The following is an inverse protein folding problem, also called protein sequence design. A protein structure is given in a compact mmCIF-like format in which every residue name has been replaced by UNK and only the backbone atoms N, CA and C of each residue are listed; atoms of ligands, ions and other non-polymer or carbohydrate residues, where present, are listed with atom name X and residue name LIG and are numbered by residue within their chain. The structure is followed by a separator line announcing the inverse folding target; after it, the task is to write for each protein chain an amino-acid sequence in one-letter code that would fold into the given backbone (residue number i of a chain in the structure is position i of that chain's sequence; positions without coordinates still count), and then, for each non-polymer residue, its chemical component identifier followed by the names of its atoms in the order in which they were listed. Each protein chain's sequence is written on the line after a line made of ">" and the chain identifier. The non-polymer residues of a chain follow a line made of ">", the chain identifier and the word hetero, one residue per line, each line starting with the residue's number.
data_IF_535994141745
#
_entry.id   IF_535994141745
#
_cell.length_a   1.000
_cell.length_b   1.000
_cell.length_c   1.000
_cell.angle_alpha   90.00
_cell.angle_beta   90.00
_cell.angle_gamma   90.00
#
_symmetry.space_group_name_H-M   'P 1'
#
loop_
_entity.id
_entity.type
_entity.pdbx_description
1 polymer ?
#
# COMPACT_ATOMS: atom_id res chain seq x y z
N UNK A 1 20.54 35.43 -0.13
CA UNK A 1 19.95 34.66 -1.05
C UNK A 1 19.52 33.70 -0.23
N UNK A 2 18.13 33.19 -0.66
CA UNK A 2 17.60 31.96 -0.16
C UNK A 2 18.03 30.89 -0.51
N UNK A 3 18.81 30.14 0.44
CA UNK A 3 19.43 28.60 0.36
C UNK A 3 18.46 27.49 0.33
N UNK A 4 17.30 28.07 0.46
CA UNK A 4 15.52 26.74 0.00
C UNK A 4 15.26 27.17 -1.65
N UNK A 5 14.95 26.26 -2.16
CA UNK A 5 14.11 26.26 -3.29
C UNK A 5 12.76 25.85 -2.56
N UNK A 6 11.26 26.45 -2.12
CA UNK A 6 10.24 25.66 -2.44
C UNK A 6 10.37 24.36 -3.69
N UNK A 7 10.49 23.39 -4.01
CA UNK A 7 9.96 22.14 -4.67
C UNK A 7 8.90 22.29 -4.79
N UNK A 8 7.63 22.45 -4.58
CA UNK A 8 6.51 22.15 -4.53
C UNK A 8 5.71 22.99 -5.03
N UNK A 9 4.40 23.43 -5.12
CA UNK A 9 4.05 24.63 -5.37
C UNK A 9 2.95 24.61 -4.27
N UNK A 10 2.02 25.33 -4.35
CA UNK A 10 1.31 25.65 -2.83
C UNK A 10 0.11 24.62 -2.96
N UNK A 11 -0.58 24.30 -3.88
CA UNK A 11 -1.66 23.63 -3.71
C UNK A 11 -1.04 22.18 -3.55
N UNK A 12 0.35 21.76 -4.23
CA UNK A 12 0.88 20.24 -4.18
C UNK A 12 0.95 20.11 -2.71
N UNK A 13 1.43 21.33 -1.83
CA UNK A 13 1.83 21.24 -0.43
C UNK A 13 0.24 20.98 0.45
N UNK A 14 -0.75 21.74 -0.04
CA UNK A 14 -1.79 21.61 0.22
C UNK A 14 -2.42 19.92 0.68
N UNK A 15 -2.54 19.86 -0.74
CA UNK A 15 -3.42 17.97 -1.41
C UNK A 15 -2.10 17.33 -0.08
N UNK A 16 -0.86 17.17 0.06
CA UNK A 16 -0.34 16.09 0.42
C UNK A 16 -0.41 16.55 2.15
N UNK A 17 -0.78 17.54 2.30
CA UNK A 17 -1.01 17.59 4.09
C UNK A 17 -2.33 17.41 4.25
N UNK A 18 -3.09 17.33 3.51
CA UNK A 18 -4.62 17.00 3.74
C UNK A 18 -4.65 15.52 3.92
N UNK A 19 -3.91 14.80 2.83
CA UNK A 19 -3.85 13.50 2.49
C UNK A 19 -2.90 12.63 4.05
N UNK A 20 -2.09 13.41 4.52
CA UNK A 20 -1.42 12.86 5.70
C UNK A 20 -2.13 13.03 6.94
N UNK A 21 -2.91 13.78 6.80
CA UNK A 21 -4.32 14.39 8.24
C UNK A 21 -5.25 13.39 8.37
N UNK A 22 -5.55 12.85 6.82
CA UNK A 22 -6.93 11.83 6.68
C UNK A 22 -6.44 10.77 7.18
N UNK A 23 -5.18 10.24 6.43
CA UNK A 23 -4.70 8.65 6.98
C UNK A 23 -4.23 8.84 8.59
N UNK A 24 -3.90 9.83 9.33
CA UNK A 24 -3.43 10.16 10.64
C UNK A 24 -5.25 10.08 11.72
N UNK A 25 -5.89 10.02 10.73
CA UNK A 25 -7.05 10.89 11.77
C UNK A 25 -7.61 9.98 13.50
N UNK A 26 -7.87 10.52 14.40
CA UNK A 26 -7.63 9.90 15.37
C UNK A 26 -9.12 8.66 15.39
N UNK A 27 -8.26 7.75 16.05
CA UNK A 27 -9.37 6.49 16.18
C UNK A 27 -8.89 5.80 15.16
N UNK A 28 -8.58 6.36 13.63
CA UNK A 28 -7.88 5.29 12.42
C UNK A 28 -6.64 4.61 12.42
N UNK A 29 -6.57 3.98 11.89
CA UNK A 29 -4.74 3.72 11.27
C UNK A 29 -5.21 2.90 10.06
N UNK A 30 -3.89 2.53 9.14
CA UNK A 30 -3.47 1.78 8.18
C UNK A 30 -3.48 -0.03 8.12
N UNK A 31 -3.87 -0.40 7.45
CA UNK A 31 -4.48 -1.29 7.01
C UNK A 31 -2.73 -1.84 6.05
N UNK A 32 -1.62 -2.23 6.08
CA UNK A 32 -0.43 -2.52 5.25
C UNK A 32 -1.00 -4.43 4.97
N UNK A 33 -1.31 -4.43 3.55
CA UNK A 33 -1.79 -5.38 2.41
C UNK A 33 -1.13 -5.69 1.35
N UNK A 34 0.15 -4.98 1.99
CA UNK A 34 0.97 -4.98 0.37
C UNK A 34 2.43 -5.86 1.04
N UNK A 35 1.79 -6.87 1.26
CA UNK A 35 3.33 -8.24 0.89
C UNK A 35 3.01 -8.53 -0.31
N UNK A 36 4.74 -8.65 -0.80
CA UNK A 36 4.99 -9.48 -2.17
C UNK A 36 4.64 -10.66 -2.14
N UNK A 37 4.64 -11.23 -3.67
CA UNK A 37 4.15 -12.31 -4.09
C UNK A 37 4.86 -13.21 -3.35
N UNK A 38 5.97 -13.52 -3.17
CA UNK A 38 6.86 -14.25 -1.96
C UNK A 38 6.64 -14.50 -0.77
N UNK A 39 6.23 -13.35 -0.22
CA UNK A 39 5.82 -12.32 1.60
C UNK A 39 4.17 -13.49 1.69
N UNK A 40 3.67 -13.12 1.24
CA UNK A 40 2.05 -13.12 0.99
C UNK A 40 2.36 -15.43 1.02
N UNK A 41 2.71 -15.36 0.19
CA UNK A 41 2.93 -17.25 -0.17
C UNK A 41 3.33 -17.47 1.50
N UNK A 42 4.09 -16.98 2.16
CA UNK A 42 5.18 -17.90 3.43
C UNK A 42 4.00 -17.91 4.12
N UNK A 43 2.89 -16.58 4.05
CA UNK A 43 1.41 -16.71 4.65
C UNK A 43 0.46 -17.63 4.57
N UNK A 44 0.76 -17.98 3.42
CA UNK A 44 -0.41 -19.38 2.49
C UNK A 44 0.17 -20.38 3.22
N UNK A 45 1.25 -20.57 3.01
CA UNK A 45 2.06 -22.06 3.53
C UNK A 45 1.56 -22.23 4.70
N UNK A 46 1.98 -21.04 5.78
CA UNK A 46 1.39 -21.94 7.03
C UNK A 46 -0.08 -22.27 7.31
N UNK A 47 -0.94 -22.05 6.50
CA UNK A 47 -2.26 -22.26 6.45
C UNK A 47 -2.97 -23.34 5.21
N UNK A 48 -1.82 -24.03 4.07
CA UNK A 48 -1.83 -24.85 3.33
C UNK A 48 -2.43 -24.55 2.46
N UNK A 49 -2.39 -23.05 2.20
CA UNK A 49 -3.24 -22.84 1.15
C UNK A 49 -1.94 -22.17 -0.25
N UNK A 50 -2.51 -22.61 -1.67
CA UNK A 50 -1.60 -22.41 -2.69
C UNK A 50 -1.48 -20.96 -3.34
N UNK A 51 -0.14 -20.60 -3.27
CA UNK A 51 0.02 -19.31 -3.41
C UNK A 51 -0.14 -18.59 -5.21
N UNK A 52 -1.72 -19.06 -5.70
CA UNK A 52 -1.99 -18.54 -7.21
C UNK A 52 -2.58 -16.72 -7.03
N UNK A 53 -2.76 -16.38 -8.24
CA UNK A 53 -3.23 -14.87 -8.06
C UNK A 53 -4.25 -15.24 -7.69
N UNK A 54 -5.28 -15.79 -7.81
CA UNK A 54 -6.59 -16.28 -7.13
C UNK A 54 -6.56 -15.74 -5.95
N UNK A 55 -6.03 -16.94 -5.57
CA UNK A 55 -6.49 -16.98 -3.92
C UNK A 55 -6.01 -15.38 -3.42
N UNK A 56 -4.69 -15.06 -3.45
CA UNK A 56 -4.42 -13.51 -3.43
C UNK A 56 -5.46 -12.71 -3.71
N UNK A 57 -5.93 -12.43 -4.54
CA UNK A 57 -7.25 -11.67 -4.63
C UNK A 57 -8.11 -11.81 -4.13
N UNK A 58 -8.72 -13.19 -4.19
CA UNK A 58 -9.95 -13.73 -2.64
C UNK A 58 -9.47 -12.95 -1.42
N UNK A 59 -8.18 -13.00 -1.15
CA UNK A 59 -7.69 -13.02 0.33
C UNK A 59 -7.74 -11.37 0.12
N UNK A 60 -7.25 -10.57 -0.31
CA UNK A 60 -7.54 -8.92 -0.39
C UNK A 60 -9.20 -8.92 -0.65
N UNK A 61 -9.98 -9.04 -1.52
CA UNK A 61 -11.05 -9.31 -1.51
C UNK A 61 -11.85 -9.42 0.04
N UNK A 62 -11.77 -10.18 0.71
CA UNK A 62 -12.45 -10.79 1.86
C UNK A 62 -11.52 -9.55 2.98
N UNK A 63 -10.32 -8.92 3.11
CA UNK A 63 -9.95 -7.70 3.80
C UNK A 63 -10.71 -6.62 3.90
N UNK A 64 -11.05 -6.20 2.43
CA UNK A 64 -12.03 -4.86 1.21
C UNK A 64 -13.18 -4.96 2.05
N UNK A 65 -13.54 -6.20 1.41
CA UNK A 65 -15.18 -6.27 1.57
C UNK A 65 -15.80 -6.52 2.72
N UNK A 66 -15.12 -6.60 4.00
CA UNK A 66 -15.31 -6.96 5.78
C UNK A 66 -16.38 -5.78 6.09
N UNK A 67 -17.09 -5.97 6.99
CA UNK A 67 -18.62 -5.31 7.18
C UNK A 67 -17.78 -3.60 7.41
N UNK A 68 -18.83 -2.65 6.83
CA UNK A 68 -18.40 -1.21 6.37
C UNK A 68 -17.83 -0.45 7.79
N UNK A 69 -18.28 -1.30 9.38
CA UNK A 69 -17.56 -0.63 10.03
C UNK A 69 -15.70 -0.40 10.10
N UNK A 70 -15.41 -1.63 10.15
CA UNK A 70 -14.14 -1.34 9.68
C UNK A 70 -13.41 0.32 8.94
N UNK A 71 -14.14 0.87 8.44
CA UNK A 71 -13.87 2.16 7.77
C UNK A 71 -13.83 3.53 8.95
N UNK A 72 -14.61 2.72 10.00
CA UNK A 72 -14.13 3.87 11.45
C UNK A 72 -13.08 3.88 12.35
N UNK A 73 -11.99 2.29 11.37
CA UNK A 73 -10.62 2.85 12.45
C UNK A 73 -9.50 2.44 11.64
N UNK A 74 -9.84 2.04 10.15
CA UNK A 74 -9.02 2.45 8.87
C UNK A 74 -9.09 3.51 7.75
N UNK A 75 -7.79 4.09 8.18
CA UNK A 75 -8.18 5.67 7.23
C UNK A 75 -7.20 5.30 5.71
N UNK A 76 -6.49 3.92 5.99
CA UNK A 76 -5.85 4.03 4.07
C UNK A 76 -5.32 2.56 4.33
N UNK A 77 -5.07 1.93 3.61
CA UNK A 77 -4.54 0.33 3.21
C UNK A 77 -3.53 0.46 1.92
N UNK A 78 -2.61 0.12 2.68
CA UNK A 78 -1.20 -0.14 1.54
C UNK A 78 -1.03 -1.36 0.99
N UNK A 79 -0.93 -1.36 -0.44
CA UNK A 79 -1.42 -2.36 -1.74
C UNK A 79 0.07 -2.76 -2.45
N UNK A 80 0.18 -3.69 -2.74
CA UNK A 80 1.08 -4.27 -3.16
C UNK A 80 0.74 -3.66 -4.93
N UNK A 81 1.35 -4.25 -5.81
CA UNK A 81 1.25 -3.47 -7.25
C UNK A 81 0.37 -4.45 -7.90
N UNK A 82 0.42 -5.73 -7.91
CA UNK A 82 -0.84 -6.60 -8.30
C UNK A 82 -2.26 -6.22 -7.55
N UNK A 83 -2.04 -6.08 -6.41
CA UNK A 83 -3.56 -5.73 -5.82
C UNK A 83 -4.27 -4.31 -6.17
N UNK A 84 -3.17 -3.37 -6.74
CA UNK A 84 -3.23 -2.22 -7.71
C UNK A 84 -4.70 -2.50 -8.87
N UNK A 85 -4.11 -3.52 -9.05
CA UNK A 85 -4.56 -3.36 -10.36
C UNK A 85 -5.95 -4.59 -10.88
N UNK A 86 -5.84 -5.35 -9.50
CA UNK A 86 -7.10 -6.17 -8.88
C UNK A 86 -8.40 -5.91 -9.04
N UNK A 87 -9.37 -6.76 -9.10
CA UNK A 87 -10.78 -6.48 -9.25
C UNK A 87 -11.24 -7.44 -8.22
N UNK A 88 -12.61 -7.02 -7.41
CA UNK A 88 -13.64 -7.98 -7.16
C UNK A 88 -14.17 -8.99 -8.06
N UNK A 89 -14.36 -9.84 -7.46
CA UNK A 89 -15.29 -11.17 -8.05
C UNK A 89 -15.87 -10.40 -9.19
N UNK A 90 -17.22 -9.49 -8.63
CA UNK A 90 -17.80 -8.67 -9.15
C UNK A 90 -17.33 -7.77 -10.36
N UNK A 91 -16.10 -7.59 -10.55
CA UNK A 91 -15.17 -6.57 -11.37
C UNK A 91 -15.07 -5.11 -11.20
N UNK A 92 -15.22 -5.09 -10.08
CA UNK A 92 -14.94 -3.80 -9.22
C UNK A 92 -13.39 -3.59 -8.78
N UNK A 93 -12.81 -2.45 -9.43
CA UNK A 93 -11.41 -2.31 -8.64
C UNK A 93 -11.32 -2.11 -7.58
N UNK A 94 -10.30 -3.14 -6.64
CA UNK A 94 -10.03 -2.37 -5.18
C UNK A 94 -9.31 -1.14 -5.12
N UNK A 95 -8.97 -0.56 -5.56
CA UNK A 95 -8.86 0.99 -5.37
C UNK A 95 -10.10 1.84 -5.51
N UNK A 96 -11.32 1.60 -6.24
CA UNK A 96 -12.40 2.38 -6.11
C UNK A 96 -13.39 1.88 -5.14
N UNK A 97 -12.94 0.46 -4.82
CA UNK A 97 -13.75 0.19 -3.23
C UNK A 97 -13.57 0.78 -1.96
N UNK A 98 -12.27 0.75 -2.04
CA UNK A 98 -11.40 1.61 -0.77
C UNK A 98 -12.30 2.97 -0.46
N UNK A 99 -12.03 3.80 -1.64
CA UNK A 99 -12.37 4.97 -2.16
C UNK A 99 -13.72 5.45 -1.83
N UNK A 100 -15.00 4.23 -2.38
CA UNK A 100 -16.15 4.49 -2.05
C UNK A 100 -16.18 4.17 -0.41
N UNK A 101 -15.59 3.49 0.36
CA UNK A 101 -15.69 3.23 1.56
C UNK A 101 -14.74 4.09 2.46
N UNK A 102 -14.41 5.23 1.96
CA UNK A 102 -13.60 6.60 2.58
C UNK A 102 -12.59 6.05 3.08
N UNK A 103 -11.83 5.03 2.56
CA UNK A 103 -10.60 4.76 3.13
C UNK A 103 -9.34 5.03 2.06
N UNK A 104 -7.79 5.37 2.01
CA UNK A 104 -7.37 6.03 1.07
C UNK A 104 -6.40 4.68 0.64
N UNK A 105 -6.54 4.50 -0.45
CA UNK A 105 -5.55 3.59 -1.26
C UNK A 105 -4.16 4.19 -1.31
N UNK A 106 -3.05 3.28 -0.85
CA UNK A 106 -1.54 3.67 -0.60
C UNK A 106 -0.80 2.36 -1.76
N UNK A 107 0.36 2.58 -2.43
CA UNK A 107 0.97 1.59 -2.79
C UNK A 107 2.53 1.36 -2.16
N UNK A 108 2.93 0.21 -2.18
CA UNK A 108 4.49 0.20 -1.79
C UNK A 108 4.95 0.57 -2.94
N UNK A 109 6.00 1.13 -2.90
CA UNK A 109 6.94 1.20 -4.55
C UNK A 109 8.63 1.03 -4.29
N UNK A 110 9.21 0.04 -3.27
CA UNK A 110 10.55 0.07 -3.74
C UNK A 110 10.05 -1.87 -3.70
N UNK A 111 11.24 -1.30 -4.66
CA UNK A 111 11.78 -2.87 -5.23
C UNK A 111 12.12 -3.81 -4.32
N UNK A 112 12.33 -3.59 -2.55
CA UNK A 112 12.69 -4.61 -1.81
C UNK A 112 14.41 -4.24 -1.64
N UNK A 113 14.88 -4.95 -0.53
CA UNK A 113 16.30 -4.70 -0.28
C UNK A 113 17.57 -5.15 -1.51
N UNK A 114 19.10 -5.24 -1.06
CA UNK A 114 19.68 -5.07 -1.68
C UNK A 114 21.26 -4.88 -0.63
N UNK A 115 22.34 -6.06 -0.49
CA UNK A 115 23.47 -5.78 0.19
C UNK A 115 24.24 -4.84 0.39
N UNK A 116 24.29 -4.04 1.49
CA UNK A 116 25.41 -2.88 1.20
C UNK A 116 26.76 -3.02 1.76
N UNK A 117 27.86 -2.80 0.22
CA UNK A 117 28.70 -3.30 0.61
C UNK A 117 29.88 -2.95 1.54
N UNK A 118 30.47 -3.94 1.80
CA UNK A 118 31.45 -3.17 3.12
C UNK A 118 30.94 -3.23 4.52
N UNK A 119 29.67 -4.02 4.65
CA UNK A 119 29.02 -4.06 5.84
C UNK A 119 28.94 -5.46 6.54
N UNK A 120 28.89 -5.80 7.75
CA UNK A 120 27.73 -6.64 8.20
C UNK A 120 26.58 -6.88 8.05
N UNK A 121 26.01 -7.78 6.90
CA UNK A 121 24.76 -8.19 6.93
C UNK A 121 23.72 -6.66 6.60
N UNK A 122 24.34 -5.67 6.68
CA UNK A 122 23.21 -4.70 6.37
C UNK A 122 23.01 -4.16 4.65
N UNK A 123 21.67 -4.33 4.57
CA UNK A 123 20.90 -3.93 3.71
C UNK A 123 20.92 -2.51 3.19
N UNK A 124 20.41 -1.83 1.68
CA UNK A 124 19.92 -0.80 1.69
C UNK A 124 18.55 -1.22 0.54
N UNK A 125 17.74 0.08 0.52
CA UNK A 125 16.81 0.18 -0.52
C UNK A 125 16.61 0.45 -1.54
N UNK A 126 16.25 -0.75 -2.80
CA UNK A 126 16.07 -0.08 -4.33
C UNK A 126 15.08 0.47 -4.73
N UNK A 127 14.57 0.74 -5.55
CA UNK A 127 13.28 1.43 -6.20
C UNK A 127 13.19 2.85 -6.88
N UNK A 128 14.31 3.59 -7.14
CA UNK A 128 14.18 4.75 -7.52
C UNK A 128 14.57 5.42 -8.81
N UNK A 129 15.09 3.97 -9.59
CA UNK A 129 14.80 4.14 -11.36
C UNK A 129 13.23 4.62 -11.17
N UNK A 130 13.29 4.90 -12.14
CA UNK A 130 11.74 5.37 -12.95
C UNK A 130 10.47 5.66 -12.04
N UNK A 131 10.92 5.64 -10.72
CA UNK A 131 10.09 5.96 -9.96
C UNK A 131 8.97 7.28 -9.79
N UNK A 132 9.17 8.03 -10.82
CA UNK A 132 8.39 9.13 -11.08
C UNK A 132 7.54 9.30 -12.17
N UNK A 133 7.59 7.63 -12.66
CA UNK A 133 6.80 7.70 -14.28
C UNK A 133 5.61 7.10 -13.97
#
# INVERSE_FOLDING_TARGET
>A
MARFVSYLPPEKLKELRENANAIVAPGKGILAADESTATIGKRFAAINLENTEENRRAYRELLFTTDPEFAKHISGVILFHETVYQKTKDGKPFVELLRERGVLPGIKVDLGVVPLGGTADECTTQGLDNLAQ
#
